data_IF_275589788772
#
_entry.id   IF_275589788772
#
_cell.length_a   1.000
_cell.length_b   1.000
_cell.length_c   1.000
_cell.angle_alpha   90.00
_cell.angle_beta   90.00
_cell.angle_gamma   90.00
#
_symmetry.space_group_name_H-M   'P 1'
#
loop_
_entity.id
_entity.type
_entity.pdbx_description
1 polymer ?
#
# COMPACT_ATOMS: atom_id res chain seq x y z
N UNK A 1 5.97 32.66 -25.74
CA UNK A 1 4.85 31.69 -25.76
C UNK A 1 4.51 30.64 -24.74
N UNK A 2 3.56 30.97 -23.96
CA UNK A 2 3.34 29.76 -22.93
C UNK A 2 2.51 29.34 -23.82
N UNK A 3 2.53 27.49 -24.10
CA UNK A 3 1.77 26.77 -24.70
C UNK A 3 1.20 25.99 -23.72
N UNK A 4 -0.48 25.75 -23.52
CA UNK A 4 -0.87 25.59 -23.17
C UNK A 4 -0.59 23.69 -23.10
N UNK A 5 -0.66 22.77 -21.74
CA UNK A 5 -0.51 21.16 -21.81
C UNK A 5 -1.86 20.86 -21.80
N UNK A 6 -2.08 20.36 -23.42
CA UNK A 6 -3.84 20.27 -23.03
C UNK A 6 -3.97 18.98 -22.62
N UNK A 7 -5.16 18.40 -22.24
CA UNK A 7 -5.68 17.11 -20.95
C UNK A 7 -5.11 15.91 -21.57
N UNK A 8 -5.48 15.62 -23.04
CA UNK A 8 -4.75 14.58 -24.05
C UNK A 8 -2.72 14.34 -23.73
N UNK A 9 -2.41 15.25 -23.02
CA UNK A 9 -0.78 14.75 -23.45
C UNK A 9 -0.42 13.84 -22.43
N UNK A 10 -1.32 13.36 -21.29
CA UNK A 10 -0.31 12.81 -20.12
C UNK A 10 -1.33 11.00 -20.22
N UNK A 11 -0.94 9.98 -21.25
CA UNK A 11 -1.00 8.90 -20.58
C UNK A 11 -1.23 8.11 -19.51
N UNK A 12 -1.89 7.20 -19.20
CA UNK A 12 -1.06 6.18 -17.81
C UNK A 12 -1.63 4.90 -18.05
N UNK A 13 -0.68 4.34 -17.74
CA UNK A 13 -1.18 2.98 -18.18
C UNK A 13 -0.47 2.06 -16.86
N UNK A 14 -1.23 0.64 -17.18
CA UNK A 14 -0.93 -0.43 -15.92
C UNK A 14 -0.66 -1.76 -16.44
N UNK A 15 0.12 -2.57 -15.99
CA UNK A 15 0.99 -3.28 -16.12
C UNK A 15 0.65 -4.21 -14.45
N UNK A 16 0.71 -5.37 -15.21
CA UNK A 16 0.67 -6.28 -14.52
C UNK A 16 1.92 -7.44 -14.85
N UNK A 17 2.97 -8.32 -14.03
CA UNK A 17 3.82 -9.05 -14.32
C UNK A 17 3.21 -10.82 -14.33
N UNK A 18 2.43 -10.87 -13.51
CA UNK A 18 1.31 -12.08 -13.82
C UNK A 18 -0.37 -11.98 -13.58
N UNK A 19 -0.81 -12.85 -14.21
CA UNK A 19 -2.46 -12.75 -14.38
C UNK A 19 -2.88 -13.18 -13.22
N UNK A 20 -2.38 -14.12 -12.60
CA UNK A 20 -3.24 -15.06 -11.53
C UNK A 20 -1.87 -14.68 -10.35
N UNK A 21 -2.43 -14.74 -9.01
CA UNK A 21 -2.00 -14.38 -7.55
C UNK A 21 -2.69 -15.26 -6.51
N UNK A 22 -1.56 -16.34 -5.99
CA UNK A 22 -2.07 -16.96 -4.73
C UNK A 22 -2.72 -16.25 -3.92
N UNK A 23 -3.17 -17.08 -2.57
CA UNK A 23 -3.49 -16.49 -1.61
C UNK A 23 -2.73 -16.08 -0.25
N UNK A 24 -1.02 -16.44 -0.54
CA UNK A 24 -0.13 -15.08 0.49
C UNK A 24 0.63 -14.23 -0.73
N UNK A 25 0.36 -13.99 -1.98
CA UNK A 25 1.23 -13.34 -3.17
C UNK A 25 0.39 -12.05 -3.17
N UNK A 26 1.76 -11.10 -2.90
CA UNK A 26 0.95 -9.59 -2.81
C UNK A 26 0.70 -9.17 -4.51
N UNK A 27 -1.05 -8.47 -4.55
CA UNK A 27 -1.11 -7.95 -5.93
C UNK A 27 -0.97 -6.97 -6.48
N UNK A 28 0.51 -6.74 -7.23
CA UNK A 28 1.27 -5.35 -7.18
C UNK A 28 0.92 -5.32 -8.99
N UNK A 29 0.86 -3.75 -9.46
CA UNK A 29 0.82 -3.36 -10.53
C UNK A 29 1.64 -2.18 -10.66
N UNK A 30 2.33 -2.61 -11.53
CA UNK A 30 3.25 -1.13 -12.29
C UNK A 30 2.58 -0.10 -12.72
N UNK A 31 2.16 1.05 -12.19
CA UNK A 31 1.66 2.41 -12.94
C UNK A 31 2.84 2.91 -13.73
N UNK A 32 2.35 3.45 -14.77
CA UNK A 32 3.13 4.12 -15.97
C UNK A 32 2.31 5.82 -15.86
N UNK A 33 3.37 6.74 -16.02
CA UNK A 33 2.63 7.62 -16.87
C UNK A 33 3.62 8.54 -17.92
N UNK A 34 3.15 8.38 -19.11
CA UNK A 34 3.61 8.67 -20.12
C UNK A 34 3.61 10.24 -20.85
N UNK A 35 4.39 11.30 -20.51
CA UNK A 35 3.98 12.75 -21.34
C UNK A 35 4.03 12.57 -22.77
N UNK A 36 3.42 12.56 -23.74
CA UNK A 36 2.73 12.07 -24.92
C UNK A 36 3.32 13.69 -25.53
N UNK A 37 2.46 14.76 -24.63
CA UNK A 37 3.00 16.18 -25.30
C UNK A 37 4.22 16.88 -25.80
N UNK A 38 4.35 17.83 -25.96
CA UNK A 38 5.20 18.94 -26.76
C UNK A 38 5.81 19.75 -25.37
N UNK A 39 5.23 19.83 -24.33
CA UNK A 39 5.53 20.34 -22.99
C UNK A 39 5.89 19.70 -21.67
N UNK A 40 6.49 19.86 -20.65
CA UNK A 40 6.69 19.42 -20.14
C UNK A 40 5.39 19.37 -18.52
N UNK A 41 4.83 18.29 -18.46
CA UNK A 41 4.06 17.98 -17.48
C UNK A 41 4.18 17.90 -16.16
N UNK A 42 3.71 18.49 -15.18
CA UNK A 42 4.05 18.10 -14.15
C UNK A 42 2.75 17.56 -12.91
N UNK A 43 3.50 16.45 -13.14
CA UNK A 43 2.60 15.53 -11.79
C UNK A 43 2.28 15.50 -10.63
N UNK A 44 1.60 16.00 -9.56
CA UNK A 44 2.04 15.78 -8.27
C UNK A 44 2.16 14.34 -7.76
N UNK A 45 3.24 14.46 -6.83
CA UNK A 45 3.93 13.18 -6.25
C UNK A 45 2.75 12.17 -5.49
N UNK A 46 1.74 12.96 -4.85
CA UNK A 46 1.00 11.59 -4.39
C UNK A 46 0.20 10.80 -5.75
N UNK A 47 0.21 11.06 -6.63
CA UNK A 47 -0.19 10.08 -8.17
C UNK A 47 1.26 8.95 -7.91
N UNK A 48 2.39 9.64 -7.95
CA UNK A 48 3.07 8.46 -7.56
C UNK A 48 3.94 8.12 -6.38
N UNK A 49 2.96 7.01 -5.70
CA UNK A 49 3.13 6.34 -4.64
C UNK A 49 4.41 5.52 -4.45
N UNK A 50 5.91 5.70 -4.06
CA UNK A 50 6.91 4.90 -4.03
C UNK A 50 6.83 4.32 -3.16
N UNK A 51 6.37 4.35 -1.76
CA UNK A 51 6.18 3.07 -1.22
C UNK A 51 4.76 2.63 -0.14
N UNK A 52 4.16 3.50 0.20
CA UNK A 52 2.48 3.61 0.19
C UNK A 52 1.27 4.21 -0.46
N UNK A 53 0.11 3.50 -0.64
CA UNK A 53 -1.17 4.05 -1.77
C UNK A 53 -1.48 5.17 -0.14
N UNK A 54 -1.87 5.94 -0.54
CA UNK A 54 -2.68 6.80 0.43
C UNK A 54 -4.33 7.36 -0.32
N UNK A 55 -4.15 7.26 -1.18
CA UNK A 55 -5.69 7.48 -1.63
C UNK A 55 -5.93 6.27 -2.85
N UNK A 56 -7.35 6.53 -2.90
CA UNK A 56 -8.00 5.44 -4.02
C UNK A 56 -8.02 5.91 -5.50
N UNK A 57 -6.67 5.67 -5.70
CA UNK A 57 -6.26 5.88 -7.17
C UNK A 57 -6.75 5.15 -8.72
N UNK A 58 -7.61 3.97 -8.02
CA UNK A 58 -7.89 2.86 -8.84
C UNK A 58 -9.67 2.52 -9.04
N UNK A 59 -10.29 2.33 -9.92
CA UNK A 59 -11.36 1.55 -9.95
C UNK A 59 -11.05 0.18 -9.95
N UNK A 60 -11.71 -0.84 -8.61
CA UNK A 60 -11.36 -2.33 -8.61
C UNK A 60 -12.01 -2.75 -8.45
N UNK A 61 -12.46 -3.60 -9.07
CA UNK A 61 -14.12 -4.36 -9.49
C UNK A 61 -13.95 -6.37 -8.92
N UNK A 62 -14.90 -6.76 -8.49
CA UNK A 62 -14.08 -8.04 -8.50
C UNK A 62 -16.14 -8.68 -9.11
N UNK A 63 -16.10 -9.26 -10.38
CA UNK A 63 -16.89 -9.66 -11.15
C UNK A 63 -17.98 -9.12 -11.09
N UNK A 64 -17.22 -7.69 -11.58
CA UNK A 64 -18.23 -6.30 -11.76
C UNK A 64 -18.65 -5.28 -10.24
N UNK A 65 -18.29 -6.05 -9.51
CA UNK A 65 -19.18 -5.66 -8.02
C UNK A 65 -17.52 -4.40 -7.47
N UNK A 66 -17.68 -3.47 -7.17
CA UNK A 66 -16.95 -2.27 -6.09
C UNK A 66 -16.22 -3.15 -5.59
N UNK A 67 -15.00 -3.42 -5.50
CA UNK A 67 -14.16 -3.22 -4.56
C UNK A 67 -13.94 -2.02 -3.49
N UNK A 68 -13.70 -2.16 -2.03
CA UNK A 68 -13.86 -1.49 -0.73
C UNK A 68 -12.52 -0.74 -0.94
N UNK A 69 -11.83 0.53 -0.91
CA UNK A 69 -10.16 0.54 -0.70
C UNK A 69 -9.96 0.91 0.63
N UNK A 70 -9.20 0.05 1.41
CA UNK A 70 -9.02 0.09 2.53
C UNK A 70 -7.99 0.64 3.02
N UNK A 71 -6.93 2.01 2.47
CA UNK A 71 -5.97 2.62 2.72
C UNK A 71 -6.02 3.75 3.45
N UNK A 72 -5.27 4.94 4.06
CA UNK A 72 -5.85 5.97 4.69
C UNK A 72 -6.46 6.60 3.37
N UNK A 73 -7.24 7.99 3.64
CA UNK A 73 -7.39 9.01 2.90
C UNK A 73 -6.43 10.25 3.37
N UNK A 74 -5.98 10.96 2.62
CA UNK A 74 -4.60 11.84 3.25
C UNK A 74 -5.32 13.32 3.01
N UNK A 75 -5.92 14.15 4.17
CA UNK A 75 -6.21 15.76 3.71
C UNK A 75 -4.82 16.11 3.84
N UNK A 76 -4.55 17.10 2.82
CA UNK A 76 -3.41 17.64 2.47
C UNK A 76 -3.85 19.78 2.46
N UNK A 77 -2.62 20.00 2.40
CA UNK A 77 -2.89 21.71 1.75
C UNK A 77 -2.38 21.54 0.43
N UNK A 78 -2.87 23.16 0.07
CA UNK A 78 -2.68 23.29 -1.48
C UNK A 78 -1.47 22.87 -1.79
N UNK A 79 -1.23 22.16 -3.46
CA UNK A 79 0.24 21.47 -3.40
C UNK A 79 1.37 23.38 -3.68
N UNK A 80 2.65 22.77 -3.75
CA UNK A 80 3.23 23.68 -4.22
C UNK A 80 4.32 23.21 -5.23
N UNK A 81 4.98 23.75 -5.91
CA UNK A 81 6.04 23.11 -6.59
C UNK A 81 7.13 22.26 -5.73
N UNK A 82 7.04 21.70 -5.01
CA UNK A 82 7.79 20.81 -4.25
C UNK A 82 6.93 19.58 -4.16
N UNK A 83 5.89 19.55 -4.19
CA UNK A 83 4.70 18.32 -4.19
C UNK A 83 4.76 17.98 -5.57
N UNK A 84 5.47 18.36 -6.94
CA UNK A 84 5.17 18.04 -7.96
C UNK A 84 6.69 17.26 -8.68
N UNK A 85 6.49 16.17 -9.47
CA UNK A 85 7.13 15.74 -10.55
C UNK A 85 7.33 16.16 -11.44
N UNK A 86 8.65 17.07 -12.46
CA UNK A 86 8.06 17.39 -13.76
C UNK A 86 8.45 16.18 -14.73
N UNK A 87 7.61 15.92 -15.66
CA UNK A 87 7.65 14.75 -16.93
C UNK A 87 8.22 15.63 -18.01
N UNK A 88 9.34 15.22 -18.68
CA UNK A 88 9.88 15.69 -20.19
C UNK A 88 9.46 15.21 -20.62
N UNK A 89 8.62 16.20 -22.29
CA UNK A 89 8.26 15.67 -23.48
C UNK A 89 8.67 14.19 -23.72
N UNK A 90 8.05 13.63 -24.31
CA UNK A 90 8.09 11.95 -24.55
C UNK A 90 8.65 10.86 -23.60
N UNK A 91 9.21 11.19 -22.33
CA UNK A 91 9.60 10.59 -20.98
C UNK A 91 8.37 10.04 -20.49
N UNK A 92 8.60 9.12 -19.54
CA UNK A 92 7.62 7.83 -18.89
C UNK A 92 8.17 8.20 -17.66
N UNK A 93 7.43 7.94 -16.64
CA UNK A 93 8.12 8.01 -15.27
C UNK A 93 6.81 6.94 -14.85
N UNK A 94 7.57 5.71 -13.38
CA UNK A 94 6.56 5.07 -13.26
C UNK A 94 6.57 4.43 -11.66
N UNK A 95 5.48 3.77 -11.20
CA UNK A 95 6.00 3.03 -9.77
C UNK A 95 5.20 1.80 -9.52
N UNK A 96 5.57 0.91 -8.48
CA UNK A 96 5.21 -0.17 -8.09
C UNK A 96 3.93 0.14 -7.33
N UNK A 97 2.63 -0.81 -7.19
CA UNK A 97 2.03 -0.05 -6.40
C UNK A 97 1.55 -1.40 -5.93
N UNK A 98 1.38 -1.52 -4.47
CA UNK A 98 0.55 -3.18 -4.18
C UNK A 98 -0.41 -2.85 -3.60
N UNK A 99 -1.69 -3.18 -4.54
CA UNK A 99 -2.75 -3.05 -4.48
C UNK A 99 -3.23 -4.24 -2.85
N UNK A 100 -3.27 -5.34 -2.52
CA UNK A 100 -3.59 -6.27 -2.00
C UNK A 100 -3.39 -5.54 -0.24
N UNK A 101 -2.59 -4.43 -0.47
CA UNK A 101 -2.12 -3.89 0.81
C UNK A 101 -3.52 -3.03 1.30
N UNK A 102 -3.99 -2.58 0.40
CA UNK A 102 -5.24 -1.23 0.36
C UNK A 102 -6.41 -1.22 -0.23
N UNK A 103 -6.79 -2.27 -0.84
CA UNK A 103 -7.91 -2.74 -1.38
C UNK A 103 -8.61 -3.93 -0.90
N UNK A 104 -9.69 -4.44 -0.50
CA UNK A 104 -10.55 -5.37 -0.11
C UNK A 104 -10.36 -6.71 -1.12
N UNK A 105 -9.11 -7.56 -0.89
CA UNK A 105 -9.04 -9.01 -1.98
C UNK A 105 -9.26 -9.96 -1.53
N UNK A 106 -10.43 -10.00 -0.20
CA UNK A 106 -10.98 -11.46 0.30
C UNK A 106 -11.23 -12.47 -0.52
N UNK A 107 -11.64 -11.82 -1.31
CA UNK A 107 -12.70 -13.19 -2.52
C UNK A 107 -11.86 -13.58 -2.93
N UNK A 108 -11.94 -14.80 -3.65
CA UNK A 108 -11.63 -15.78 -5.09
C UNK A 108 -12.54 -15.23 -6.27
N UNK A 109 -11.64 -14.17 -6.59
CA UNK A 109 -12.52 -13.84 -8.21
C UNK A 109 -11.56 -13.16 -9.58
N UNK A 110 -12.39 -13.09 -10.62
CA UNK A 110 -11.51 -12.09 -11.33
C UNK A 110 -11.18 -10.64 -11.11
N UNK A 111 -10.70 -9.82 -10.42
CA UNK A 111 -10.23 -8.83 -10.70
C UNK A 111 -9.95 -7.92 -11.88
N UNK A 112 -11.12 -7.01 -12.24
CA UNK A 112 -10.72 -5.71 -13.02
C UNK A 112 -10.34 -4.80 -12.77
N UNK A 113 -8.90 -4.32 -12.82
CA UNK A 113 -8.47 -2.73 -12.32
C UNK A 113 -8.28 -2.08 -13.34
N UNK A 114 -8.22 -0.42 -12.97
CA UNK A 114 -8.10 0.63 -14.08
C UNK A 114 -7.92 1.62 -13.13
N UNK A 115 -6.28 2.83 -13.04
CA UNK A 115 -6.31 3.88 -12.81
C UNK A 115 -6.90 4.59 -13.06
N UNK A 116 -7.83 5.38 -12.42
CA UNK A 116 -8.83 6.73 -12.74
C UNK A 116 -8.82 7.47 -12.00
N UNK A 117 -8.23 8.65 -12.16
CA UNK A 117 -8.78 10.28 -11.09
C UNK A 117 -8.80 11.25 -12.35
N UNK A 118 -9.29 12.22 -11.63
CA UNK A 118 -9.84 13.45 -11.85
C UNK A 118 -8.64 13.80 -12.24
N UNK A 119 -8.60 14.74 -13.70
CA UNK A 119 -6.99 15.42 -14.35
C UNK A 119 -6.29 16.27 -13.28
N UNK A 120 -7.43 17.53 -12.29
CA UNK A 120 -6.50 18.33 -11.74
C UNK A 120 -6.46 17.28 -10.15
N UNK A 121 -6.55 16.15 -10.00
CA UNK A 121 -6.21 15.60 -9.03
C UNK A 121 -4.33 14.91 -9.11
N UNK A 122 -4.26 14.69 -10.74
CA UNK A 122 -3.22 14.55 -11.34
C UNK A 122 -1.75 15.01 -11.80
N UNK A 123 -2.47 16.38 -12.63
CA UNK A 123 -1.62 17.23 -12.84
C UNK A 123 -1.80 18.92 -12.06
N UNK A 124 -0.37 19.39 -11.84
CA UNK A 124 -0.26 20.50 -11.23
C UNK A 124 -0.47 21.30 -11.90
N UNK A 125 -1.69 22.48 -11.72
CA UNK A 125 -2.22 23.58 -12.36
C UNK A 125 -1.64 24.98 -11.60
N UNK A 126 -0.90 25.63 -11.73
CA UNK A 126 -0.37 26.90 -10.74
C UNK A 126 -1.71 27.99 -11.66
N UNK A 127 -2.15 28.31 -10.44
CA UNK A 127 -3.14 29.29 -10.71
C UNK A 127 -3.47 30.29 -11.38
N UNK A 128 -2.21 30.87 -11.40
CA UNK A 128 -2.14 32.12 -12.81
C UNK A 128 -2.30 31.36 -14.04
N UNK A 129 -2.16 30.06 -14.39
CA UNK A 129 -2.26 29.42 -15.54
C UNK A 129 -3.93 29.35 -16.21
N UNK A 130 -5.02 29.30 -15.03
CA UNK A 130 -6.24 29.14 -15.02
C UNK A 130 -6.82 30.38 -15.66
N UNK A 131 -5.90 31.84 -15.43
CA UNK A 131 -6.20 32.97 -15.99
C UNK A 131 -6.63 33.13 -17.56
N UNK A 132 -5.24 32.75 -18.30
CA UNK A 132 -4.81 32.55 -19.55
C UNK A 132 -5.86 31.67 -20.64
N UNK A 133 -6.55 31.01 -20.07
CA UNK A 133 -7.20 29.65 -21.30
C UNK A 133 -8.06 31.09 -21.67
N UNK A 134 -8.07 31.17 -22.87
CA UNK A 134 -9.18 31.83 -23.54
C UNK A 134 -10.20 30.98 -23.40
N UNK A 135 -11.77 31.49 -23.03
CA UNK A 135 -13.05 31.07 -23.52
C UNK A 135 -13.48 30.04 -24.47
N UNK A 136 -12.60 29.13 -24.48
CA UNK A 136 -13.18 28.31 -24.86
C UNK A 136 -13.80 27.03 -24.39
N UNK A 137 -15.17 26.57 -25.01
CA UNK A 137 -16.16 25.52 -24.52
C UNK A 137 -14.99 24.43 -23.85
N UNK A 138 -14.84 24.14 -22.67
CA UNK A 138 -14.34 23.30 -21.99
C UNK A 138 -14.70 22.33 -22.18
N UNK A 139 -15.54 21.70 -23.30
CA UNK A 139 -16.60 20.28 -23.54
C UNK A 139 -15.81 19.58 -24.59
N UNK A 140 -13.95 19.27 -24.66
CA UNK A 140 -13.18 18.42 -25.26
C UNK A 140 -11.54 18.10 -24.31
N UNK A 141 -11.95 18.77 -23.12
CA UNK A 141 -10.56 18.15 -22.02
C UNK A 141 -10.98 16.72 -21.40
N UNK A 142 -10.32 15.50 -21.53
CA UNK A 142 -10.43 14.24 -20.48
C UNK A 142 -10.72 15.01 -19.21
N UNK A 143 -11.84 14.40 -18.29
CA UNK A 143 -11.72 15.24 -17.23
C UNK A 143 -11.21 14.43 -15.75
N UNK A 144 -10.88 12.61 -16.86
CA UNK A 144 -10.21 11.94 -15.90
C UNK A 144 -8.98 11.40 -16.81
N UNK A 145 -7.84 11.08 -15.90
CA UNK A 145 -6.38 10.44 -16.26
C UNK A 145 -6.99 8.86 -16.26
N UNK A 146 -7.31 7.89 -17.65
CA UNK A 146 -7.78 6.55 -17.53
C UNK A 146 -6.76 5.60 -17.92
N UNK A 147 -6.27 5.03 -17.29
CA UNK A 147 -5.19 3.57 -17.71
C UNK A 147 -6.17 2.73 -18.45
N UNK A 148 -5.42 1.59 -19.43
CA UNK A 148 -5.74 0.30 -19.78
C UNK A 148 -6.40 -0.13 -18.64
N UNK A 149 -7.60 -1.03 -18.86
CA UNK A 149 -8.20 -2.02 -17.66
C UNK A 149 -7.35 -3.68 -17.65
N UNK A 150 -6.83 -4.06 -16.42
CA UNK A 150 -6.02 -5.60 -16.42
C UNK A 150 -7.37 -6.19 -15.54
N UNK A 151 -7.09 -7.23 -16.08
CA UNK A 151 -7.91 -8.42 -15.41
C UNK A 151 -6.89 -9.52 -14.60
N UNK A 152 -6.79 -9.80 -13.46
CA UNK A 152 -6.60 -10.42 -12.42
C UNK A 152 -7.12 -11.62 -11.94
N UNK A 153 -6.67 -12.97 -12.06
CA UNK A 153 -7.29 -13.83 -11.02
C UNK A 153 -6.60 -13.95 -9.96
N UNK A 154 -7.17 -13.97 -8.74
CA UNK A 154 -6.51 -13.63 -7.17
C UNK A 154 -7.43 -14.53 -6.38
N UNK A 155 -6.64 -15.43 -6.10
CA UNK A 155 -7.48 -16.39 -5.00
C UNK A 155 -7.80 -15.53 -3.73
N UNK A 156 -8.73 -15.79 -2.80
CA UNK A 156 -9.13 -14.75 -1.49
C UNK A 156 -8.80 -15.01 -0.52
N UNK A 157 -7.59 -13.77 -0.10
CA UNK A 157 -7.09 -13.63 1.15
C UNK A 157 -7.45 -13.69 2.49
N UNK A 158 -6.82 -13.19 3.33
CA UNK A 158 -7.94 -12.91 4.77
C UNK A 158 -6.82 -11.29 5.07
N UNK A 159 -8.13 -10.07 4.91
CA UNK A 159 -7.36 -8.99 4.80
C UNK A 159 -7.19 -8.62 6.66
N UNK A 160 -6.00 -8.31 7.31
CA UNK A 160 -5.86 -7.49 8.20
C UNK A 160 -6.64 -6.73 9.00
N UNK A 161 -6.92 -5.57 7.66
CA UNK A 161 -7.87 -4.29 7.64
C UNK A 161 -9.03 -4.71 7.78
N UNK A 162 -9.69 -5.44 7.30
CA UNK A 162 -10.62 -6.11 7.30
C UNK A 162 -10.86 -6.79 9.22
N UNK A 163 -10.09 -7.37 9.47
CA UNK A 163 -10.34 -7.99 10.90
C UNK A 163 -9.77 -7.21 11.74
N UNK A 164 -9.27 -5.73 11.93
CA UNK A 164 -9.01 -4.76 12.37
C UNK A 164 -10.72 -4.15 12.78
N UNK A 165 -11.49 -3.86 11.79
CA UNK A 165 -12.64 -3.73 12.07
C UNK A 165 -13.49 -4.32 12.40
N UNK A 166 -13.43 -5.62 12.23
CA UNK A 166 -14.49 -6.38 13.25
C UNK A 166 -14.24 -6.74 14.88
N UNK A 167 -12.40 -6.37 14.86
CA UNK A 167 -11.85 -6.98 16.58
C UNK A 167 -12.30 -5.80 17.15
N UNK A 168 -13.70 -5.48 17.10
CA UNK A 168 -14.29 -4.43 18.33
C UNK A 168 -14.88 -5.61 19.26
N UNK A 169 -15.14 -6.67 18.85
CA UNK A 169 -15.61 -8.22 19.08
C UNK A 169 -15.35 -9.31 19.27
N UNK A 170 -13.87 -9.22 19.19
CA UNK A 170 -13.38 -10.90 19.34
C UNK A 170 -12.31 -10.77 20.70
N UNK A 171 -13.01 -10.60 21.78
CA UNK A 171 -12.18 -11.59 22.56
C UNK A 171 -10.57 -10.84 23.27
N UNK A 172 -10.71 -10.00 24.35
CA UNK A 172 -9.70 -9.43 25.07
C UNK A 172 -8.72 -10.78 25.12
N UNK A 173 -7.96 -11.25 24.70
CA UNK A 173 -6.65 -11.66 24.87
C UNK A 173 -5.58 -10.93 25.21
N UNK A 174 -4.88 -10.91 26.31
CA UNK A 174 -3.82 -10.22 26.64
C UNK A 174 -2.96 -9.71 25.17
N UNK A 175 -2.49 -8.67 24.96
CA UNK A 175 -1.66 -8.66 23.69
C UNK A 175 -2.55 -8.59 22.08
N UNK A 176 -3.19 -7.92 21.82
CA UNK A 176 -3.46 -7.72 20.17
C UNK A 176 -2.49 -7.18 19.45
N UNK A 177 -1.90 -7.73 18.80
CA UNK A 177 -0.74 -7.39 17.82
C UNK A 177 -1.77 -5.91 16.65
N UNK A 178 -1.31 -5.32 16.57
CA UNK A 178 -1.66 -4.16 15.70
C UNK A 178 -0.54 -3.74 14.42
N UNK A 179 -0.90 -3.58 13.30
CA UNK A 179 0.03 -3.08 12.60
C UNK A 179 -0.05 -2.31 11.82
N UNK A 180 0.77 -1.75 11.26
CA UNK A 180 0.62 -0.20 10.62
C UNK A 180 1.95 -0.33 9.28
N UNK A 181 0.64 -0.25 7.76
CA UNK A 181 2.06 -0.70 7.05
C UNK A 181 2.54 -1.86 6.60
N UNK A 182 2.49 -3.13 7.20
CA UNK A 182 2.58 -4.02 7.17
C UNK A 182 2.03 -5.08 5.92
N UNK A 183 2.77 -5.68 4.77
CA UNK A 183 2.22 -6.47 4.06
C UNK A 183 1.66 -8.09 4.25
N UNK A 184 1.10 -8.19 3.95
CA UNK A 184 0.13 -9.68 4.53
C UNK A 184 1.09 -10.92 4.74
N UNK A 185 2.39 -10.64 3.83
CA UNK A 185 3.13 -12.10 4.31
C UNK A 185 3.87 -11.44 5.57
N UNK A 186 4.22 -10.03 5.62
CA UNK A 186 4.99 -9.46 7.10
C UNK A 186 4.37 -9.70 8.39
N UNK A 187 2.96 -10.09 7.82
CA UNK A 187 1.85 -10.19 8.90
C UNK A 187 1.72 -11.58 9.34
N UNK A 188 1.80 -12.69 8.66
CA UNK A 188 1.88 -14.19 8.43
C UNK A 188 2.95 -14.34 9.49
N UNK A 189 3.91 -13.67 8.93
CA UNK A 189 5.58 -13.98 9.44
C UNK A 189 5.56 -13.44 10.63
N UNK A 190 4.91 -11.72 11.19
CA UNK A 190 5.22 -11.63 12.76
C UNK A 190 4.40 -12.64 13.41
N UNK A 191 2.85 -13.08 13.02
CA UNK A 191 2.35 -14.22 13.94
C UNK A 191 2.64 -15.68 13.97
N UNK A 192 3.62 -15.59 13.18
CA UNK A 192 4.31 -16.96 13.24
C UNK A 192 5.37 -16.83 14.41
N UNK A 193 6.24 -15.94 13.62
CA UNK A 193 7.47 -15.09 14.85
C UNK A 193 6.83 -15.33 16.27
N UNK A 194 6.06 -14.52 16.70
CA UNK A 194 5.17 -14.21 17.94
C UNK A 194 4.43 -15.78 18.60
N UNK A 195 4.18 -16.68 18.04
CA UNK A 195 3.49 -17.85 18.12
C UNK A 195 5.16 -18.73 18.83
N UNK A 196 6.07 -18.30 18.13
CA UNK A 196 7.52 -19.53 18.55
C UNK A 196 7.66 -18.63 19.72
N UNK A 197 7.72 -17.13 19.73
CA UNK A 197 8.53 -16.58 20.42
C UNK A 197 7.75 -16.93 22.31
N UNK A 198 6.09 -16.81 21.75
CA UNK A 198 5.72 -17.42 23.37
C UNK A 198 5.69 -18.69 23.77
N UNK A 199 6.25 -19.45 23.01
CA UNK A 199 6.25 -21.15 23.01
C UNK A 199 8.48 -20.66 23.58
N UNK A 200 9.01 -20.13 23.11
CA UNK A 200 10.16 -20.14 24.06
C UNK A 200 10.31 -19.66 25.15
N UNK A 201 9.60 -18.45 25.59
CA UNK A 201 9.40 -17.70 26.82
C UNK A 201 8.65 -18.48 27.76
N UNK A 202 7.66 -19.54 27.25
CA UNK A 202 7.13 -20.49 28.40
C UNK A 202 7.95 -21.59 28.94
N UNK A 203 9.09 -22.07 27.75
CA UNK A 203 9.96 -23.27 27.49
C UNK A 203 10.75 -22.27 28.91
N UNK A 204 11.52 -21.11 28.81
CA UNK A 204 12.44 -20.63 29.48
C UNK A 204 11.48 -20.22 31.25
N UNK A 205 10.44 -19.75 31.41
CA UNK A 205 9.84 -19.90 32.23
C UNK A 205 9.89 -20.88 33.15
N UNK A 206 9.12 -21.89 32.55
CA UNK A 206 8.96 -23.47 32.90
C UNK A 206 10.44 -23.81 33.70
N UNK A 207 11.46 -23.57 32.72
CA UNK A 207 12.56 -24.16 33.19
C UNK A 207 13.43 -23.34 34.15
N UNK A 208 13.15 -22.09 34.38
CA UNK A 208 13.54 -21.18 35.54
C UNK A 208 12.62 -21.66 36.70
N UNK A 209 11.21 -21.76 36.67
CA UNK A 209 10.85 -22.58 37.51
C UNK A 209 10.61 -23.67 38.63
N UNK A 210 10.63 -24.60 37.80
CA UNK A 210 10.00 -26.45 38.13
C UNK A 210 11.57 -26.52 38.94
N UNK A 211 12.95 -25.99 38.61
CA UNK A 211 13.79 -26.89 39.42
C UNK A 211 15.09 -25.67 39.38
N UNK A 212 15.26 -25.64 40.45
CA UNK A 212 16.91 -24.96 40.80
C UNK A 212 17.80 -25.14 39.77
N UNK A 213 18.10 -24.61 38.76
CA UNK A 213 19.03 -24.93 37.61
C UNK A 213 20.47 -24.65 37.79
N UNK A 214 20.74 -25.47 39.16
CA UNK A 214 22.14 -25.00 39.32
C UNK A 214 23.04 -25.90 38.52
N UNK A 215 24.42 -25.39 38.06
CA UNK A 215 25.19 -25.99 37.28
C UNK A 215 24.56 -26.78 35.92
N UNK A 216 23.49 -25.86 35.46
CA UNK A 216 22.65 -26.38 33.63
C UNK A 216 23.78 -25.86 32.96
N UNK A 217 23.98 -26.58 31.69
CA UNK A 217 24.64 -25.70 30.66
C UNK A 217 23.81 -24.80 30.31
N UNK A 218 22.61 -24.72 30.18
CA UNK A 218 21.67 -23.76 29.71
C UNK A 218 21.60 -22.63 30.21
N UNK A 219 21.61 -22.49 32.24
CA UNK A 219 21.73 -21.60 32.62
C UNK A 219 22.91 -20.80 32.57
N UNK A 220 24.36 -21.99 32.61
CA UNK A 220 25.57 -21.59 32.57
C UNK A 220 25.97 -20.57 31.33
N UNK A 221 24.98 -21.13 30.33
CA UNK A 221 25.90 -20.47 28.69
C UNK A 221 25.35 -18.90 28.61
N UNK A 222 24.05 -18.49 29.52
CA UNK A 222 23.38 -16.83 29.32
C UNK A 222 23.31 -16.06 30.68
N UNK A 223 23.95 -16.69 31.65
CA UNK A 223 23.56 -16.51 33.23
C UNK A 223 25.04 -16.47 34.17
N UNK A 224 25.67 -17.23 33.60
CA UNK A 224 27.40 -17.76 33.86
C UNK A 224 26.74 -18.52 35.52
N UNK A 225 27.75 -18.31 36.07
CA UNK A 225 28.00 -19.21 37.64
C UNK A 225 26.36 -19.01 38.31
N UNK A 226 25.68 -20.47 38.43
CA UNK A 226 24.40 -20.21 39.39
C UNK A 226 24.47 -19.48 40.75
N UNK A 227 24.44 -18.48 41.24
CA UNK A 227 24.24 -17.83 42.17
C UNK A 227 22.42 -17.06 42.76
N UNK A 228 22.19 -17.73 43.96
CA UNK A 228 20.54 -17.14 44.59
C UNK A 228 20.00 -15.91 44.15
N UNK A 229 20.71 -14.97 44.33
CA UNK A 229 20.46 -13.07 43.89
C UNK A 229 20.20 -13.17 41.85
N UNK A 230 21.02 -13.82 41.18
CA UNK A 230 21.03 -13.98 39.95
C UNK A 230 19.73 -14.62 39.59
N UNK A 231 19.18 -15.26 40.47
CA UNK A 231 18.14 -16.26 39.87
C UNK A 231 16.69 -15.94 41.10
N UNK A 232 15.98 -15.07 40.81
CA UNK A 232 14.80 -14.36 41.42
C UNK A 232 13.39 -14.77 40.10
N UNK A 233 12.76 -15.74 41.09
CA UNK A 233 11.50 -15.95 39.94
C UNK A 233 10.65 -15.07 40.20
#
# INVERSE_FOLDING_TARGET
>A
MMANVYANELEARIFSARSTFGKTEDVVVKLEYSNTGAQTTHIHNWCLPSNELYDPLFTVTCNDVPVEYLGPVIKRREPTIDDVIPVAPGKTISTIVRLSSVYDMTQTCNYSIQYNMPIEHVIFRHAQTLKTLPDKPISKLQSHIQSNNIRLAVEGRSNIKHRQNNIMTVRKRAASLNYVGCSENATSDIIAAVSNALNYSNNAFIYLNRKKPTGTNRYTTWFGTFVLTNWNT
#
